data_IF_623162266955
#
_entry.id   IF_623162266955
#
_cell.length_a   1.000
_cell.length_b   1.000
_cell.length_c   1.000
_cell.angle_alpha   90.00
_cell.angle_beta   90.00
_cell.angle_gamma   90.00
#
_symmetry.space_group_name_H-M   'P 1'
#
loop_
_entity.id
_entity.type
_entity.pdbx_description
1 polymer ?
#
# COMPACT_ATOMS: atom_id res chain seq x y z
N UNK A 1 -31.02 -21.30 9.16
CA UNK A 1 -31.28 -20.28 7.93
C UNK A 1 -29.83 -19.61 7.61
N UNK A 2 -29.03 -19.84 6.60
CA UNK A 2 -28.03 -18.75 6.16
C UNK A 2 -28.20 -17.43 6.42
N UNK A 3 -27.38 -16.82 7.03
CA UNK A 3 -27.89 -15.54 7.18
C UNK A 3 -27.48 -14.77 5.50
N UNK A 4 -27.71 -14.33 4.39
CA UNK A 4 -27.20 -13.75 3.23
C UNK A 4 -26.50 -12.72 3.20
N UNK A 5 -25.11 -13.57 2.28
CA UNK A 5 -24.13 -12.40 2.18
C UNK A 5 -24.18 -11.13 2.50
N UNK A 6 -23.63 -10.16 3.25
CA UNK A 6 -23.69 -8.77 3.26
C UNK A 6 -22.89 -8.59 1.84
N UNK A 7 -23.54 -7.09 1.69
CA UNK A 7 -22.67 -6.63 0.34
C UNK A 7 -21.21 -6.32 1.26
N UNK A 8 -20.03 -6.03 0.26
CA UNK A 8 -18.81 -5.56 0.90
C UNK A 8 -19.10 -4.35 0.22
N UNK A 9 -18.96 -3.11 0.91
CA UNK A 9 -18.66 -2.04 0.72
C UNK A 9 -17.37 -1.40 0.72
N UNK A 10 -16.56 -0.88 -0.07
CA UNK A 10 -14.96 -0.15 -0.52
C UNK A 10 -15.34 1.16 -0.29
N UNK A 11 -14.00 1.47 0.54
CA UNK A 11 -13.84 3.04 0.83
C UNK A 11 -12.05 3.04 -0.07
N UNK A 12 -11.68 3.89 -0.84
CA UNK A 12 -10.33 4.49 -1.48
C UNK A 12 -10.06 5.78 -1.96
N UNK A 13 -8.96 5.63 -1.46
CA UNK A 13 -8.77 7.31 -2.03
C UNK A 13 -7.94 7.18 -3.14
N UNK A 14 -7.43 8.44 -3.99
CA UNK A 14 -5.99 8.73 -4.97
C UNK A 14 -4.98 9.17 -3.51
N UNK A 15 -4.49 8.14 -3.51
CA UNK A 15 -3.28 8.25 -2.15
C UNK A 15 -3.79 8.58 -0.87
N UNK A 16 -3.33 10.25 -0.52
CA UNK A 16 -3.68 10.92 0.68
C UNK A 16 -4.91 11.76 1.17
N UNK A 17 -6.21 11.36 0.02
CA UNK A 17 -7.24 11.77 -0.66
C UNK A 17 -8.62 11.71 0.18
N UNK A 18 -8.42 11.23 1.36
CA UNK A 18 -9.20 11.21 2.52
C UNK A 18 -10.30 9.90 2.27
N UNK A 19 -9.82 8.67 2.13
CA UNK A 19 -10.25 7.87 2.14
C UNK A 19 -10.80 6.92 3.43
N UNK A 20 -10.04 7.22 4.80
CA UNK A 20 -10.19 7.02 5.81
C UNK A 20 -11.38 7.86 6.20
N UNK A 21 -11.59 9.31 5.84
CA UNK A 21 -12.45 10.17 5.90
C UNK A 21 -13.97 9.20 6.33
N UNK A 22 -14.27 8.83 4.47
CA UNK A 22 -15.27 8.10 4.57
C UNK A 22 -15.44 6.88 5.02
N UNK A 23 -14.43 6.04 5.50
CA UNK A 23 -14.41 4.93 5.85
C UNK A 23 -15.07 5.35 7.56
N UNK A 24 -14.45 6.34 8.55
CA UNK A 24 -14.91 6.52 9.49
C UNK A 24 -16.29 7.12 9.41
N UNK A 25 -16.99 7.48 8.46
CA UNK A 25 -18.29 8.14 8.47
C UNK A 25 -18.86 6.68 8.45
N UNK A 26 -18.85 5.81 7.64
CA UNK A 26 -19.26 4.38 7.57
C UNK A 26 -19.27 3.68 8.76
N UNK A 27 -18.22 3.80 9.47
CA UNK A 27 -17.76 3.35 10.88
C UNK A 27 -18.96 3.42 12.07
N UNK A 28 -19.90 4.96 11.63
CA UNK A 28 -20.88 5.58 12.64
C UNK A 28 -22.38 4.70 12.43
N UNK A 29 -22.21 3.74 11.20
CA UNK A 29 -23.79 3.22 10.65
C UNK A 29 -23.96 1.73 11.35
N UNK A 30 -24.65 1.36 12.11
CA UNK A 30 -25.00 0.12 13.29
C UNK A 30 -25.35 -0.94 11.95
N UNK A 31 -25.21 -0.89 10.59
CA UNK A 31 -25.73 -1.46 9.32
C UNK A 31 -24.22 -2.20 8.90
N UNK A 32 -23.13 -1.54 9.08
CA UNK A 32 -21.69 -2.97 8.77
C UNK A 32 -21.35 -3.20 9.98
N UNK A 33 -20.60 -4.52 9.31
CA UNK A 33 -19.83 -5.12 9.99
C UNK A 33 -17.91 -4.78 9.37
N UNK A 34 -17.68 -4.00 10.44
CA UNK A 34 -16.11 -2.82 9.59
C UNK A 34 -14.97 -3.99 10.52
N UNK A 35 -13.76 -4.39 9.16
CA UNK A 35 -12.96 -4.91 9.04
C UNK A 35 -12.22 -4.21 10.49
N UNK A 36 -11.45 -5.10 11.80
CA UNK A 36 -10.60 -4.94 12.71
C UNK A 36 -9.24 -4.33 11.99
N UNK A 37 -9.39 -2.63 12.84
CA UNK A 37 -8.18 -1.91 12.58
C UNK A 37 -9.05 -0.97 11.50
N UNK A 38 -10.31 -0.62 11.18
CA UNK A 38 -11.39 0.21 10.59
C UNK A 38 -10.12 0.98 9.38
N UNK A 39 -9.85 2.05 9.56
CA UNK A 39 -9.44 2.93 8.27
C UNK A 39 -8.00 2.97 8.71
N UNK A 40 -7.20 2.21 9.67
CA UNK A 40 -5.63 1.77 10.03
C UNK A 40 -5.34 0.63 9.39
N UNK A 41 -6.23 -0.09 8.68
CA UNK A 41 -5.97 -1.78 8.23
C UNK A 41 -6.54 -1.43 6.56
N UNK A 42 -5.49 -1.72 5.99
CA UNK A 42 -5.89 -1.06 4.07
C UNK A 42 -6.04 -2.31 3.83
N UNK A 43 -7.03 -3.09 2.93
CA UNK A 43 -6.93 -4.21 2.58
C UNK A 43 -6.82 -4.73 0.97
N UNK A 44 -5.74 -4.15 1.01
CA UNK A 44 -5.17 -4.38 -0.57
C UNK A 44 -4.92 -5.84 -1.25
N UNK A 45 -5.09 -6.56 -0.30
CA UNK A 45 -4.53 -8.07 -0.71
C UNK A 45 -5.52 -8.90 -2.01
N UNK A 46 -6.47 -8.79 -1.83
CA UNK A 46 -7.51 -8.98 -2.93
C UNK A 46 -7.47 -8.55 -4.34
N UNK A 47 -7.50 -6.94 -4.30
CA UNK A 47 -7.06 -6.40 -5.56
C UNK A 47 -5.70 -6.58 -6.30
N UNK A 48 -4.28 -6.39 -5.43
CA UNK A 48 -3.44 -6.96 -6.08
C UNK A 48 -3.83 -7.98 -6.59
N UNK A 49 -3.84 -9.24 -6.13
CA UNK A 49 -3.58 -10.63 -6.59
C UNK A 49 -4.47 -10.87 -7.60
N UNK A 50 -5.92 -10.58 -7.17
CA UNK A 50 -6.76 -11.14 -7.97
C UNK A 50 -6.75 -10.78 -9.56
N UNK A 51 -6.62 -9.62 -9.55
CA UNK A 51 -6.52 -8.51 -10.50
C UNK A 51 -5.23 -8.94 -11.68
N UNK A 52 -4.05 -9.30 -10.88
CA UNK A 52 -2.88 -10.18 -11.72
C UNK A 52 -3.44 -11.30 -12.68
N UNK A 53 -3.90 -11.94 -11.73
CA UNK A 53 -4.09 -13.95 -11.73
C UNK A 53 -4.98 -13.51 -12.75
N UNK A 54 -6.45 -12.24 -12.80
CA UNK A 54 -7.01 -12.69 -14.09
C UNK A 54 -6.39 -12.23 -15.11
N UNK A 55 -5.85 -10.92 -15.36
CA UNK A 55 -4.63 -10.12 -16.42
C UNK A 55 -4.07 -11.34 -17.09
N UNK A 56 -2.97 -12.27 -16.07
CA UNK A 56 -2.53 -13.24 -16.64
C UNK A 56 -3.42 -14.30 -17.31
N UNK A 57 -4.84 -15.08 -16.83
CA UNK A 57 -5.39 -16.00 -17.46
C UNK A 57 -5.91 -15.43 -18.62
N UNK A 58 -6.19 -14.16 -18.85
CA UNK A 58 -6.88 -13.20 -19.76
C UNK A 58 -5.62 -13.49 -21.10
N UNK A 59 -4.78 -12.81 -21.08
CA UNK A 59 -3.76 -12.73 -21.80
C UNK A 59 -3.40 -14.24 -22.17
N UNK A 60 -3.46 -14.98 -21.15
CA UNK A 60 -2.80 -16.65 -21.76
C UNK A 60 -1.31 -16.68 -21.47
N UNK A 61 -0.87 -15.65 -20.48
CA UNK A 61 0.89 -15.77 -19.97
C UNK A 61 1.14 -14.65 -19.25
N UNK A 62 2.27 -16.05 -18.32
CA UNK A 62 1.96 -15.08 -17.05
C UNK A 62 1.43 -15.87 -15.54
N UNK A 63 0.89 -16.72 -15.76
CA UNK A 63 -0.28 -17.66 -14.85
C UNK A 63 0.77 -18.35 -13.73
N UNK A 64 1.67 -18.64 -13.93
CA UNK A 64 2.29 -19.54 -13.18
C UNK A 64 2.88 -18.30 -12.23
N UNK A 65 3.71 -16.94 -12.86
CA UNK A 65 3.88 -16.26 -11.90
C UNK A 65 2.88 -15.31 -10.88
N UNK A 66 1.60 -15.20 -11.49
CA UNK A 66 0.60 -14.35 -11.01
C UNK A 66 -0.13 -15.14 -9.78
N UNK A 67 -0.10 -16.79 -9.76
CA UNK A 67 -0.74 -17.27 -9.12
C UNK A 67 0.56 -18.05 -8.26
N UNK A 68 2.07 -18.33 -8.15
CA UNK A 68 2.89 -18.06 -6.82
C UNK A 68 2.87 -16.93 -6.23
N UNK A 69 2.72 -15.91 -7.01
CA UNK A 69 2.62 -14.20 -5.99
C UNK A 69 1.38 -14.51 -5.25
N UNK A 70 0.48 -14.64 -5.44
CA UNK A 70 -0.94 -14.74 -5.00
C UNK A 70 -0.63 -15.54 -3.69
N UNK A 71 -0.29 -16.53 -4.20
CA UNK A 71 -0.22 -17.96 -2.91
C UNK A 71 0.68 -17.45 -2.11
N UNK A 72 2.23 -16.56 -2.20
CA UNK A 72 2.80 -15.83 -2.01
C UNK A 72 2.50 -14.97 -0.57
N UNK A 73 2.06 -13.94 -1.09
CA UNK A 73 1.05 -13.09 -0.57
C UNK A 73 0.10 -13.64 0.34
N UNK A 74 -0.46 -14.75 0.23
CA UNK A 74 -1.62 -14.81 0.64
C UNK A 74 -0.66 -15.85 1.94
N UNK A 75 0.74 -16.66 1.97
CA UNK A 75 1.32 -17.34 3.09
C UNK A 75 1.64 -16.00 3.68
N UNK A 76 2.54 -14.83 3.17
CA UNK A 76 2.83 -13.43 4.16
C UNK A 76 1.44 -13.14 4.88
N UNK A 77 0.56 -12.87 4.65
CA UNK A 77 -0.27 -12.00 4.84
C UNK A 77 -1.60 -13.04 6.39
N UNK A 78 -0.99 -14.42 5.92
CA UNK A 78 -1.79 -15.33 6.87
C UNK A 78 -1.32 -15.56 8.42
N UNK A 79 -0.10 -15.00 7.94
CA UNK A 79 0.96 -14.70 9.64
C UNK A 79 0.98 -13.30 9.90
N UNK A 80 0.48 -12.36 9.21
CA UNK A 80 0.16 -11.09 9.52
C UNK A 80 -1.00 -11.34 10.46
N UNK A 81 -0.98 -9.99 11.83
CA UNK A 81 -2.36 -10.72 13.07
C UNK A 81 -3.61 -9.80 12.36
N UNK A 82 -3.67 -8.73 11.85
CA UNK A 82 -4.52 -8.10 11.43
C UNK A 82 -5.11 -8.92 10.48
N UNK A 83 -4.86 -9.47 9.44
CA UNK A 83 -5.56 -10.39 8.57
C UNK A 83 -6.06 -11.60 9.04
N UNK A 84 -5.29 -12.11 10.19
CA UNK A 84 -5.85 -13.40 10.64
C UNK A 84 -6.78 -13.27 11.78
N UNK A 85 -6.79 -12.24 12.81
CA UNK A 85 -8.51 -11.14 13.65
C UNK A 85 -9.27 -11.08 12.44
N UNK A 86 -9.40 -10.88 11.22
CA UNK A 86 -10.22 -10.62 10.19
C UNK A 86 -10.88 -11.67 9.09
N UNK A 87 -9.60 -12.70 8.22
CA UNK A 87 -10.41 -13.56 8.22
C UNK A 87 -9.83 -15.17 8.48
N UNK A 88 -9.66 -15.05 9.90
CA UNK A 88 -8.93 -16.42 10.50
C UNK A 88 -7.90 -17.38 9.93
N UNK A 89 -7.59 -18.38 10.21
CA UNK A 89 -6.94 -19.16 10.32
C UNK A 89 -6.78 -19.76 8.88
N UNK A 90 -8.25 -20.35 8.38
CA UNK A 90 -8.55 -21.51 6.96
C UNK A 90 -8.36 -20.17 5.86
N UNK A 91 -7.41 -18.89 5.91
CA UNK A 91 -7.78 -18.19 5.17
C UNK A 91 -7.16 -18.41 3.78
N UNK A 92 -5.55 -19.12 4.26
CA UNK A 92 -4.41 -19.65 2.96
C UNK A 92 -5.26 -20.34 2.18
N UNK A 93 -5.69 -22.21 2.84
CA UNK A 93 -6.37 -22.98 2.43
C UNK A 93 -7.21 -22.50 1.71
N UNK A 94 -8.43 -21.62 1.89
CA UNK A 94 -9.25 -20.94 0.72
C UNK A 94 -9.08 -20.13 -0.31
N UNK A 95 -7.68 -19.23 -0.31
CA UNK A 95 -6.81 -18.97 -1.93
C UNK A 95 -6.30 -20.22 -2.16
N UNK A 96 -5.24 -21.14 -1.51
CA UNK A 96 -4.97 -22.33 -2.67
C UNK A 96 -6.02 -23.26 -3.29
N UNK A 97 -7.23 -23.02 -2.33
CA UNK A 97 -8.57 -23.85 -3.45
C UNK A 97 -8.84 -23.14 -4.36
N UNK A 98 -9.28 -21.57 -4.09
CA UNK A 98 -9.73 -20.85 -5.30
C UNK A 98 -8.33 -21.03 -6.55
N UNK A 99 -7.47 -20.75 -6.40
CA UNK A 99 -5.78 -21.20 -7.43
C UNK A 99 -6.59 -22.48 -7.85
N UNK A 100 -6.61 -23.42 -7.02
CA UNK A 100 -6.77 -24.14 -8.03
C UNK A 100 -8.38 -25.18 -8.96
N UNK A 101 -8.91 -24.00 -8.56
CA UNK A 101 -10.37 -23.97 -9.24
C UNK A 101 -10.53 -23.28 -10.47
N UNK A 102 -9.65 -22.17 -10.59
CA UNK A 102 -9.48 -21.33 -11.27
C UNK A 102 -7.93 -21.70 -12.93
N UNK A 103 -7.30 -22.30 -12.04
CA UNK A 103 -6.06 -22.70 -12.77
C UNK A 103 -5.61 -23.94 -12.81
N UNK A 104 -5.07 -24.74 -13.67
CA UNK A 104 -4.27 -26.17 -14.14
C UNK A 104 -2.92 -26.12 -13.53
N UNK A 105 -2.80 -27.15 -13.18
CA UNK A 105 -0.81 -27.32 -12.39
C UNK A 105 -0.26 -28.86 -13.12
N UNK A 106 0.66 -28.69 -13.54
CA UNK A 106 1.38 -29.76 -13.76
C UNK A 106 3.09 -29.80 -13.03
N UNK A 107 4.01 -30.94 -12.76
CA UNK A 107 4.93 -31.10 -12.28
C UNK A 107 6.07 -30.42 -13.52
N UNK A 108 6.39 -29.28 -13.04
CA UNK A 108 7.78 -28.56 -13.94
C UNK A 108 8.95 -27.95 -13.16
N UNK A 109 9.54 -27.43 -14.28
CA UNK A 109 10.71 -27.02 -13.23
C UNK A 109 10.56 -25.54 -12.41
N UNK A 110 11.32 -25.38 -11.58
CA UNK A 110 11.53 -24.83 -10.60
C UNK A 110 12.28 -23.50 -11.01
N UNK A 111 12.42 -22.35 -10.93
CA UNK A 111 13.06 -21.43 -11.08
C UNK A 111 13.39 -19.93 -10.44
N UNK A 112 12.47 -19.90 -9.64
CA UNK A 112 12.67 -18.81 -8.42
C UNK A 112 12.07 -18.28 -7.22
N UNK A 113 12.93 -17.42 -6.68
CA UNK A 113 12.98 -17.63 -5.68
C UNK A 113 11.70 -17.47 -4.12
N UNK A 114 10.76 -17.34 -5.02
CA UNK A 114 9.55 -17.56 -4.81
C UNK A 114 8.61 -19.12 -4.88
N UNK A 115 9.41 -19.94 -5.54
CA UNK A 115 8.90 -21.07 -5.93
C UNK A 115 9.32 -21.92 -4.85
N UNK A 116 10.15 -21.71 -4.03
CA UNK A 116 11.14 -22.49 -3.33
C UNK A 116 9.97 -22.38 -2.02
N UNK A 117 9.32 -21.35 -1.66
CA UNK A 117 8.49 -20.84 -0.38
C UNK A 117 7.40 -21.89 -0.46
N UNK A 118 7.20 -22.43 -1.51
CA UNK A 118 6.21 -23.96 -0.68
C UNK A 118 6.37 -25.45 -1.38
N UNK A 119 7.96 -25.13 -1.62
CA UNK A 119 8.82 -26.51 -1.05
C UNK A 119 9.11 -26.93 0.20
N UNK A 120 8.90 -28.29 0.38
CA UNK A 120 9.59 -28.54 1.80
C UNK A 120 10.64 -28.77 2.19
N UNK A 121 11.11 -28.06 3.35
CA UNK A 121 12.94 -28.17 3.30
C UNK A 121 13.55 -29.30 3.14
N UNK A 122 12.81 -30.32 3.34
CA UNK A 122 13.56 -31.51 3.03
C UNK A 122 13.57 -32.25 2.03
N UNK A 123 13.10 -31.42 1.27
CA UNK A 123 12.96 -31.60 -0.13
C UNK A 123 14.17 -30.53 -0.82
N UNK A 124 14.34 -29.45 -0.61
CA UNK A 124 15.36 -28.86 -0.57
C UNK A 124 16.63 -29.43 -0.56
N UNK A 125 17.16 -30.23 0.49
CA UNK A 125 18.52 -30.58 1.24
C UNK A 125 18.61 -32.11 -0.11
N UNK A 126 17.41 -32.48 -0.59
CA UNK A 126 17.89 -33.66 -1.82
C UNK A 126 18.50 -32.87 -3.28
N UNK A 127 17.99 -31.57 -3.77
CA UNK A 127 18.80 -30.84 -5.02
C UNK A 127 20.15 -31.32 -4.91
N UNK A 128 20.91 -31.43 -4.36
CA UNK A 128 22.35 -31.22 -4.32
C UNK A 128 22.55 -33.08 -4.90
N UNK A 129 21.57 -33.75 -4.28
CA UNK A 129 21.84 -35.68 -5.04
C UNK A 129 21.12 -35.61 -6.37
N UNK A 130 20.16 -34.96 -6.19
CA UNK A 130 19.14 -35.21 -7.47
C UNK A 130 20.08 -34.73 -8.63
N UNK A 131 20.75 -33.41 -8.50
CA UNK A 131 21.34 -32.84 -9.67
C UNK A 131 23.01 -33.90 -10.01
N UNK A 132 23.52 -34.51 -8.78
CA UNK A 132 24.63 -35.53 -8.84
C UNK A 132 24.14 -36.66 -9.43
N UNK A 133 22.27 -37.25 -9.52
CA UNK A 133 22.24 -38.34 -10.34
C UNK A 133 21.64 -38.14 -11.38
N UNK A 134 21.05 -36.98 -11.35
CA UNK A 134 21.22 -36.56 -13.33
C UNK A 134 22.87 -36.41 -13.90
N UNK A 135 23.20 -35.60 -13.23
CA UNK A 135 24.84 -35.31 -14.12
C UNK A 135 25.50 -37.11 -14.43
N UNK A 136 25.09 -37.73 -13.25
CA UNK A 136 25.57 -39.17 -13.78
C UNK A 136 25.05 -40.05 -14.81
N UNK A 137 23.74 -39.69 -14.93
CA UNK A 137 22.99 -39.97 -15.47
C UNK A 137 22.54 -39.54 -17.55
N UNK A 138 23.26 -38.61 -17.41
CA UNK A 138 22.69 -38.00 -18.48
C UNK A 138 24.74 -38.09 -19.45
N UNK A 139 25.54 -38.74 -18.52
CA UNK A 139 26.75 -39.22 -18.47
C UNK A 139 27.57 -38.60 -20.02
N UNK A 140 27.05 -37.11 -20.18
CA UNK A 140 27.43 -36.20 -21.25
C UNK A 140 27.20 -36.94 -23.00
N UNK A 141 26.21 -37.21 -22.66
CA UNK A 141 25.38 -37.85 -23.86
C UNK A 141 25.40 -36.66 -24.59
N UNK A 142 26.14 -37.21 -26.64
CA UNK A 142 26.06 -36.14 -27.29
C UNK A 142 24.82 -35.89 -28.13
N UNK A 143 24.17 -33.93 -28.00
CA UNK A 143 23.15 -33.94 -27.89
C UNK A 143 23.04 -33.77 -29.36
N UNK A 144 21.97 -34.47 -30.21
CA UNK A 144 21.74 -34.79 -31.42
C UNK A 144 21.12 -33.69 -32.77
N UNK A 145 20.77 -32.52 -31.93
CA UNK A 145 19.97 -31.56 -32.30
C UNK A 145 21.20 -30.33 -32.39
N UNK A 146 21.31 -30.02 -34.23
CA UNK A 146 21.82 -28.82 -34.19
C UNK A 146 21.60 -27.39 -34.45
N UNK A 147 22.38 -27.32 -33.30
CA UNK A 147 22.40 -25.50 -32.63
C UNK A 147 23.35 -24.96 -33.17
N UNK A 148 23.57 -23.83 -33.13
CA UNK A 148 24.81 -22.88 -33.81
C UNK A 148 25.54 -22.37 -32.11
N UNK A 149 24.76 -21.96 -31.00
CA UNK A 149 25.20 -22.02 -30.34
C UNK A 149 25.20 -23.70 -29.05
N UNK A 150 25.73 -24.33 -28.52
CA UNK A 150 25.95 -25.74 -27.53
C UNK A 150 24.64 -25.80 -26.58
N UNK A 151 23.26 -25.32 -26.77
CA UNK A 151 22.92 -25.71 -25.34
C UNK A 151 22.59 -27.27 -24.93
N UNK A 152 23.00 -27.39 -23.84
CA UNK A 152 22.91 -28.55 -22.69
C UNK A 152 22.10 -28.47 -21.61
N UNK A 153 21.01 -29.60 -21.33
CA UNK A 153 20.81 -30.50 -20.64
C UNK A 153 21.24 -30.05 -19.73
N UNK A 154 20.78 -29.68 -18.71
CA UNK A 154 20.46 -29.27 -16.93
C UNK A 154 19.44 -29.70 -16.07
N UNK A 155 20.15 -29.75 -15.13
CA UNK A 155 19.18 -30.45 -13.87
C UNK A 155 18.55 -28.73 -13.13
N UNK A 156 17.30 -29.01 -13.22
CA UNK A 156 16.46 -28.14 -12.52
C UNK A 156 15.46 -28.48 -11.45
N UNK A 157 15.02 -28.08 -10.16
CA UNK A 157 14.39 -28.87 -9.24
C UNK A 157 12.83 -28.93 -9.74
N UNK A 158 12.25 -29.78 -9.68
CA UNK A 158 10.52 -29.78 -10.04
C UNK A 158 9.53 -29.20 -8.92
N UNK A 159 8.72 -28.58 -8.78
CA UNK A 159 7.69 -28.36 -8.35
C UNK A 159 6.47 -28.08 -9.30
N UNK A 160 5.42 -27.77 -8.86
CA UNK A 160 3.88 -26.98 -9.40
C UNK A 160 4.23 -25.93 -9.96
N UNK A 161 3.79 -26.13 -11.35
CA UNK A 161 3.49 -25.23 -12.51
C UNK A 161 2.32 -24.78 -13.08
N UNK A 162 1.92 -23.94 -12.78
CA UNK A 162 0.32 -23.36 -13.10
C UNK A 162 0.09 -22.79 -14.72
N UNK A 163 -0.86 -23.31 -14.87
CA UNK A 163 -1.46 -23.13 -16.51
C UNK A 163 -2.94 -22.45 -16.45
N UNK A 164 -3.09 -22.30 -17.73
CA UNK A 164 -4.62 -22.26 -18.00
C UNK A 164 -5.22 -20.89 -18.86
N UNK A 165 -6.62 -20.83 -19.20
CA UNK A 165 -6.64 -19.77 -19.65
C UNK A 165 -8.39 -19.18 -18.88
N UNK A 166 -8.35 -17.78 -19.34
CA UNK A 166 -9.67 -17.47 -18.74
C UNK A 166 -10.73 -18.26 -18.68
N UNK A 167 -11.49 -18.63 -17.75
CA UNK A 167 -12.44 -19.64 -17.37
C UNK A 167 -13.55 -18.75 -17.28
N UNK A 168 -15.15 -19.40 -18.04
CA UNK A 168 -16.03 -18.59 -18.24
C UNK A 168 -16.70 -18.09 -16.97
N UNK A 169 -16.64 -19.28 -15.95
CA UNK A 169 -16.94 -18.89 -14.16
C UNK A 169 -15.99 -18.45 -13.37
N UNK A 170 -15.02 -17.31 -14.16
CA UNK A 170 -14.31 -16.95 -13.43
C UNK A 170 -14.44 -16.23 -12.23
N UNK A 171 -15.68 -15.05 -12.40
CA UNK A 171 -16.65 -14.27 -11.38
C UNK A 171 -16.94 -14.95 -10.30
N UNK A 172 -17.56 -16.05 -10.83
CA UNK A 172 -18.65 -16.57 -10.19
C UNK A 172 -17.70 -18.17 -8.80
N UNK A 173 -16.74 -18.49 -9.39
CA UNK A 173 -15.71 -18.74 -8.45
C UNK A 173 -14.75 -17.75 -7.55
N UNK A 174 -14.47 -16.26 -7.95
CA UNK A 174 -14.26 -15.34 -7.48
C UNK A 174 -15.16 -14.94 -6.43
N UNK A 175 -16.39 -14.67 -6.70
CA UNK A 175 -17.53 -14.38 -5.67
C UNK A 175 -17.70 -15.46 -4.48
N UNK A 176 -17.51 -16.49 -5.15
CA UNK A 176 -17.64 -17.43 -4.08
C UNK A 176 -16.48 -17.66 -2.93
N UNK A 177 -14.96 -17.44 -3.12
CA UNK A 177 -13.86 -17.47 -2.67
C UNK A 177 -13.73 -16.30 -1.64
N UNK A 178 -14.35 -15.30 -1.82
CA UNK A 178 -14.12 -13.93 -1.52
C UNK A 178 -15.72 -14.01 -0.28
N UNK A 179 -17.20 -15.05 -0.38
CA UNK A 179 -17.53 -14.90 0.60
C UNK A 179 -17.05 -15.77 1.67
N UNK A 180 -16.26 -17.00 1.15
CA UNK A 180 -15.66 -17.93 2.16
C UNK A 180 -14.99 -17.01 3.09
N UNK A 181 -13.53 -16.61 2.44
CA UNK A 181 -12.76 -15.57 3.49
C UNK A 181 -13.57 -14.84 3.94
N UNK A 182 -14.72 -13.89 3.73
CA UNK A 182 -15.31 -12.88 4.25
C UNK A 182 -16.40 -13.09 5.60
N UNK A 183 -16.67 -14.36 5.26
CA UNK A 183 -17.47 -15.36 5.91
C UNK A 183 -17.59 -15.18 7.82
N UNK A 184 -16.02 -14.73 7.96
CA UNK A 184 -16.32 -14.78 9.97
C UNK A 184 -16.34 -13.36 10.58
N UNK A 185 -16.90 -12.07 9.52
CA UNK A 185 -17.34 -10.88 9.24
C UNK A 185 -18.94 -10.70 9.77
N UNK A 186 -19.36 -11.94 9.44
CA UNK A 186 -20.99 -11.90 8.65
C UNK A 186 -21.90 -12.03 10.44
N UNK A 187 -21.66 -11.14 10.76
CA UNK A 187 -23.08 -10.50 12.22
C UNK A 187 -24.60 -10.62 11.59
N UNK A 188 -25.24 -11.31 12.47
CA UNK A 188 -26.44 -10.74 12.25
C UNK A 188 -27.46 -9.35 12.54
N UNK A 189 -27.85 -9.02 11.70
CA UNK A 189 -28.73 -7.22 11.48
C UNK A 189 -27.54 -6.93 10.39
N UNK A 190 -26.22 -7.22 10.39
CA UNK A 190 -25.52 -6.28 9.72
C UNK A 190 -25.99 -6.66 7.75
N UNK A 191 -25.94 -5.48 7.21
CA UNK A 191 -26.42 -5.63 5.74
C UNK A 191 -24.75 -5.59 5.09
N UNK A 192 -23.90 -5.19 5.69
CA UNK A 192 -22.75 -4.73 4.65
C UNK A 192 -21.65 -4.98 5.63
N UNK A 193 -20.11 -5.67 4.67
CA UNK A 193 -19.35 -5.54 5.34
C UNK A 193 -18.07 -4.02 4.96
N UNK A 194 -17.67 -3.58 5.82
CA UNK A 194 -17.11 -2.17 5.58
C UNK A 194 -15.47 -2.45 5.25
N UNK A 195 -14.75 -2.30 3.93
CA UNK A 195 -13.23 -2.56 4.19
C UNK A 195 -12.32 -1.28 3.32
N UNK A 196 -11.35 -0.72 3.71
CA UNK A 196 -10.47 0.14 3.58
C UNK A 196 -9.51 -0.02 2.52
N UNK A 197 -9.29 0.84 1.38
CA UNK A 197 -8.55 0.40 0.30
C UNK A 197 -8.33 -0.70 -0.09
N UNK A 198 -10.15 -1.69 -0.52
CA UNK A 198 -10.36 -3.04 -1.09
C UNK A 198 -9.96 -2.83 -2.34
N UNK A 199 -10.14 -1.77 -2.73
CA UNK A 199 -10.10 -1.43 -4.76
C UNK A 199 -9.28 -0.01 -4.43
N UNK A 200 -8.65 -0.56 -5.91
CA UNK A 200 -7.55 0.99 -6.52
C UNK A 200 -8.49 1.84 -6.31
N UNK A 201 -8.35 3.13 -6.58
CA UNK A 201 -8.93 4.37 -7.17
C UNK A 201 -8.33 4.70 -8.21
N UNK A 202 -8.56 3.61 -9.38
CA UNK A 202 -7.84 4.13 -10.67
C UNK A 202 -9.04 3.61 -11.61
N UNK A 203 -8.62 3.25 -13.20
CA UNK A 203 -9.17 2.91 -14.26
C UNK A 203 -9.78 1.60 -13.59
N UNK A 204 -9.22 0.88 -13.30
CA UNK A 204 -9.20 -0.63 -12.55
C UNK A 204 -10.02 -1.11 -11.78
N UNK A 205 -10.73 0.07 -11.11
CA UNK A 205 -12.11 -0.01 -9.81
C UNK A 205 -13.34 -1.04 -10.49
N UNK A 206 -13.82 -0.73 -11.66
CA UNK A 206 -15.12 -1.51 -11.98
C UNK A 206 -14.52 -2.45 -12.73
N UNK A 207 -13.33 -3.29 -12.96
CA UNK A 207 -13.16 -4.37 -12.83
C UNK A 207 -12.71 -5.28 -11.57
N UNK A 208 -12.59 -4.48 -10.53
CA UNK A 208 -12.23 -4.93 -9.32
C UNK A 208 -13.43 -5.27 -8.10
N UNK A 209 -14.53 -4.43 -8.94
CA UNK A 209 -15.75 -4.73 -8.15
C UNK A 209 -16.48 -6.01 -8.62
N UNK A 210 -16.27 -6.26 -9.75
CA UNK A 210 -17.20 -7.72 -10.52
C UNK A 210 -16.18 -8.65 -9.57
N UNK A 211 -15.02 -8.93 -9.03
CA UNK A 211 -14.94 -9.96 -7.59
C UNK A 211 -15.56 -9.98 -6.50
N UNK A 212 -17.03 -9.22 -6.19
CA UNK A 212 -17.84 -8.82 -5.20
C UNK A 212 -18.76 -8.76 -5.34
N UNK A 213 -20.05 -9.80 -4.68
CA UNK A 213 -21.14 -9.73 -5.15
C UNK A 213 -21.94 -8.27 -5.15
N UNK A 214 -22.62 -7.54 -5.78
CA UNK A 214 -23.67 -6.49 -5.75
C UNK A 214 -21.91 -4.97 -4.94
N UNK A 215 -21.56 -5.33 -4.96
CA UNK A 215 -20.20 -4.33 -3.96
C UNK A 215 -20.98 -2.73 -4.58
N UNK A 216 -20.56 -1.87 -3.64
CA UNK A 216 -20.22 -0.63 -4.27
C UNK A 216 -18.55 -0.22 -3.75
N UNK A 217 -17.87 1.10 -4.27
CA UNK A 217 -16.89 1.47 -3.63
C UNK A 217 -17.44 3.04 -3.66
N UNK A 218 -16.76 3.63 -2.44
CA UNK A 218 -16.75 5.23 -2.13
C UNK A 218 -15.36 5.60 -2.44
N UNK A 219 -15.07 6.84 -3.48
CA UNK A 219 -13.85 7.23 -3.88
C UNK A 219 -13.93 8.62 -2.98
N UNK A 220 -12.99 8.86 -2.49
CA UNK A 220 -12.57 10.11 -1.96
C UNK A 220 -11.15 10.88 -3.02
N UNK A 221 -11.97 12.38 -3.30
CA UNK A 221 -11.05 12.96 -3.84
C UNK A 221 -10.39 14.14 -2.77
N UNK A 222 -9.58 14.88 -3.07
CA UNK A 222 -8.65 15.74 -2.43
C UNK A 222 -8.43 16.86 -3.41
N UNK A 223 -8.44 18.75 -2.97
CA UNK A 223 -7.56 19.33 -3.38
C UNK A 223 -6.22 19.69 -3.39
N UNK A 224 -6.02 19.59 -4.92
CA UNK A 224 -4.51 19.51 -5.23
C UNK A 224 -3.53 20.49 -4.60
N UNK A 225 -3.95 21.21 -4.49
CA UNK A 225 -3.12 22.52 -3.02
C UNK A 225 -2.44 21.98 -2.22
N UNK A 226 -3.52 21.37 -1.28
CA UNK A 226 -3.55 20.79 -0.05
C UNK A 226 -2.37 19.69 -0.50
N UNK A 227 -2.99 19.12 -1.13
CA UNK A 227 -2.07 17.30 -0.97
C UNK A 227 -0.55 18.14 -1.51
N UNK A 228 0.06 18.82 -2.48
CA UNK A 228 0.97 19.19 -2.92
C UNK A 228 1.56 19.83 -1.59
N UNK A 229 1.71 20.74 -0.65
CA UNK A 229 2.05 21.63 0.52
C UNK A 229 2.07 20.47 1.75
N UNK A 230 1.02 19.54 1.77
CA UNK A 230 1.32 18.52 2.91
C UNK A 230 2.31 17.56 2.68
N UNK A 231 2.14 16.74 1.76
CA UNK A 231 2.94 16.15 1.38
C UNK A 231 4.59 16.94 1.15
N UNK A 232 5.03 18.33 0.99
CA UNK A 232 6.44 18.80 1.27
C UNK A 232 6.84 19.06 2.95
N UNK A 233 5.43 19.66 3.34
CA UNK A 233 5.89 19.51 4.93
C UNK A 233 5.20 18.62 6.14
N UNK A 234 4.67 18.08 5.74
CA UNK A 234 3.68 16.99 7.17
C UNK A 234 3.77 15.42 6.26
N UNK A 235 3.89 14.66 5.60
CA UNK A 235 3.99 13.48 5.35
C UNK A 235 5.14 12.82 4.79
N UNK A 236 5.68 13.52 3.52
CA UNK A 236 7.25 13.46 2.74
C UNK A 236 6.89 12.44 1.69
N UNK A 237 5.73 11.59 1.44
CA UNK A 237 5.54 10.46 0.88
C UNK A 237 6.38 10.60 -0.50
N UNK A 238 7.05 9.52 -0.57
CA UNK A 238 8.08 9.50 -2.02
C UNK A 238 7.62 8.84 -3.05
N UNK A 239 6.31 8.65 -3.06
CA UNK A 239 5.42 7.91 -4.46
C UNK A 239 4.40 9.01 -4.79
N UNK A 240 4.69 10.80 -4.16
CA UNK A 240 4.18 11.53 -4.48
C UNK A 240 5.20 12.62 -4.64
N UNK A 241 4.86 12.75 -6.18
CA UNK A 241 6.64 13.77 -6.66
C UNK A 241 6.37 14.80 -6.20
N UNK A 242 6.16 15.65 -5.55
CA UNK A 242 6.21 16.97 -4.95
C UNK A 242 7.59 18.17 -4.98
N UNK A 243 8.79 17.48 -5.26
CA UNK A 243 9.77 18.16 -5.76
C UNK A 243 9.96 18.98 -6.89
N UNK A 244 8.81 18.51 -7.60
CA UNK A 244 8.94 19.61 -8.82
C UNK A 244 7.04 19.76 -9.41
N UNK A 245 7.20 21.08 -9.35
CA UNK A 245 5.61 21.35 -9.65
C UNK A 245 4.66 21.13 -11.03
N UNK A 246 5.61 20.68 -11.76
CA UNK A 246 5.06 20.24 -13.22
C UNK A 246 4.75 18.54 -13.21
N UNK A 247 5.86 17.82 -12.27
CA UNK A 247 5.69 16.27 -12.38
C UNK A 247 4.85 16.21 -11.21
N UNK A 248 4.44 16.95 -10.28
CA UNK A 248 3.41 17.31 -9.38
C UNK A 248 1.83 16.69 -10.10
N UNK A 249 1.91 18.12 -11.16
CA UNK A 249 0.86 18.39 -12.03
C UNK A 249 0.31 17.18 -12.85
N UNK A 250 1.44 16.35 -13.80
CA UNK A 250 1.18 15.58 -14.00
C UNK A 250 0.73 14.45 -13.85
N UNK A 251 1.20 14.13 -12.37
CA UNK A 251 1.08 12.59 -11.28
C UNK A 251 -0.43 13.02 -11.37
N UNK A 252 -0.60 14.21 -10.96
CA UNK A 252 -2.21 14.50 -9.96
C UNK A 252 -3.45 14.14 -11.31
N UNK A 253 -3.03 14.76 -12.51
CA UNK A 253 -3.98 14.80 -13.61
C UNK A 253 -3.81 13.53 -14.02
N UNK A 254 -3.27 12.30 -14.06
CA UNK A 254 -2.49 10.94 -14.79
C UNK A 254 -3.77 10.29 -13.51
N UNK A 255 -3.47 10.52 -12.38
CA UNK A 255 -4.14 8.90 -11.32
C UNK A 255 -5.73 9.71 -11.16
N UNK A 256 -6.05 10.44 -12.13
CA UNK A 256 -7.64 10.99 -11.83
C UNK A 256 -7.89 11.05 -13.19
N UNK A 257 -7.52 10.25 -14.34
CA UNK A 257 -7.95 10.36 -15.69
C UNK A 257 -8.89 9.53 -15.51
N UNK A 258 -9.27 8.27 -14.49
CA UNK A 258 -10.79 7.36 -14.53
C UNK A 258 -11.74 8.12 -13.79
N UNK A 259 -11.63 9.61 -12.90
CA UNK A 259 -13.26 10.04 -12.45
C UNK A 259 -14.09 10.11 -13.31
N UNK A 260 -13.99 10.96 -14.30
CA UNK A 260 -14.53 11.04 -15.73
C UNK A 260 -15.51 9.61 -15.85
N UNK A 261 -14.81 9.11 -16.29
CA UNK A 261 -15.23 7.77 -17.02
C UNK A 261 -15.84 6.69 -15.82
N UNK A 262 -15.13 6.75 -14.67
CA UNK A 262 -16.23 5.81 -13.65
C UNK A 262 -17.44 6.78 -13.17
N UNK A 263 -17.77 8.21 -12.98
CA UNK A 263 -18.73 8.79 -13.01
C UNK A 263 -19.76 8.88 -14.27
N UNK A 264 -19.58 8.32 -15.71
CA UNK A 264 -20.22 8.38 -16.40
C UNK A 264 -20.99 6.79 -16.33
N UNK A 265 -20.27 5.90 -16.56
CA UNK A 265 -20.27 4.58 -16.76
C UNK A 265 -21.13 3.49 -15.48
N UNK A 266 -20.30 4.35 -14.18
CA UNK A 266 -20.23 3.53 -12.82
C UNK A 266 -20.76 3.89 -11.71
N UNK A 267 -22.19 4.95 -12.06
CA UNK A 267 -22.31 5.69 -10.99
C UNK A 267 -23.14 4.81 -10.40
N UNK A 268 -23.53 3.53 -10.54
CA UNK A 268 -24.07 3.07 -9.88
C UNK A 268 -23.97 1.99 -8.62
N UNK A 269 -22.49 1.74 -8.97
CA UNK A 269 -21.65 1.01 -8.26
C UNK A 269 -20.44 2.17 -7.23
N UNK A 270 -19.89 2.78 -8.37
CA UNK A 270 -19.16 4.28 -7.62
C UNK A 270 -19.49 5.52 -7.30
N UNK A 271 -19.15 5.59 -6.11
CA UNK A 271 -19.81 7.39 -5.55
C UNK A 271 -18.47 8.00 -5.47
N UNK A 272 -18.37 9.13 -6.11
CA UNK A 272 -17.37 9.86 -6.02
C UNK A 272 -17.53 11.31 -4.61
N UNK A 273 -16.42 11.52 -4.05
CA UNK A 273 -16.95 12.20 -3.03
C UNK A 273 -15.46 13.17 -2.94
N UNK A 274 -15.79 14.65 -2.62
CA UNK A 274 -14.59 15.64 -2.43
C UNK A 274 -14.40 15.71 -0.93
N UNK A 275 -13.44 15.42 -0.35
CA UNK A 275 -12.85 15.09 1.39
C UNK A 275 -13.23 16.51 1.40
N UNK A 276 -13.24 17.50 1.28
CA UNK A 276 -13.50 19.12 1.73
C UNK A 276 -15.51 19.13 1.75
N UNK A 277 -16.17 18.33 0.76
CA UNK A 277 -17.95 18.76 0.74
C UNK A 277 -18.04 17.44 2.40
N UNK A 278 -17.32 16.45 2.76
CA UNK A 278 -17.25 15.88 3.78
C UNK A 278 -17.13 16.86 4.75
N UNK A 279 -16.90 17.45 4.98
CA UNK A 279 -16.25 18.84 5.79
C UNK A 279 -17.18 19.72 6.17
N UNK A 280 -17.32 20.64 5.03
CA UNK A 280 -18.31 21.81 4.91
C UNK A 280 -19.50 22.08 4.40
N UNK A 281 -19.86 20.87 3.75
CA UNK A 281 -21.10 20.48 3.23
C UNK A 281 -22.02 18.68 3.94
N UNK A 282 -21.23 18.87 4.97
CA UNK A 282 -21.43 17.74 5.69
C UNK A 282 -22.75 16.65 5.19
N UNK A 283 -24.35 17.72 6.03
CA UNK A 283 -25.43 16.50 6.05
C UNK A 283 -25.47 16.51 4.79
N UNK A 284 -25.52 17.42 3.26
CA UNK A 284 -25.41 16.82 1.86
C UNK A 284 -24.81 15.86 1.27
N UNK A 285 -23.58 15.93 1.99
CA UNK A 285 -22.37 14.57 1.40
C UNK A 285 -23.18 13.41 1.98
N UNK A 286 -23.66 13.67 3.62
CA UNK A 286 -24.00 12.25 3.99
C UNK A 286 -25.25 11.68 3.50
N UNK A 287 -25.98 12.97 2.90
CA UNK A 287 -27.62 12.44 1.87
C UNK A 287 -27.15 11.92 1.34
N UNK A 288 -26.13 12.23 0.42
CA UNK A 288 -25.68 11.25 -1.42
C UNK A 288 -25.27 9.99 -0.77
N UNK A 289 -24.40 9.92 0.54
CA UNK A 289 -23.73 8.10 0.98
C UNK A 289 -24.95 7.33 1.61
N UNK A 290 -25.97 8.19 2.10
CA UNK A 290 -27.14 7.20 2.49
C UNK A 290 -27.97 6.85 1.14
N UNK A 291 -28.30 8.19 0.14
CA UNK A 291 -29.11 7.18 -0.97
C UNK A 291 -27.97 6.51 -1.56
N UNK A 292 -26.77 6.37 -2.02
CA UNK A 292 -26.33 5.52 -2.54
C UNK A 292 -26.30 3.78 -2.07
N UNK A 293 -25.92 3.93 -1.07
CA UNK A 293 -25.84 3.06 0.03
C UNK A 293 -27.20 2.02 0.79
N UNK A 294 -28.18 3.07 0.35
CA UNK A 294 -29.73 3.09 0.71
C UNK A 294 -29.81 2.87 2.24
N UNK A 295 -29.07 3.76 3.42
CA UNK A 295 -28.83 3.97 4.50
C UNK A 295 -29.81 4.59 5.10
N UNK A 296 -30.41 4.35 6.14
CA UNK A 296 -31.55 5.09 7.20
C UNK A 296 -31.04 5.57 8.18
N UNK A 297 -32.03 6.98 8.57
CA UNK A 297 -30.65 7.56 9.73
C UNK A 297 -31.23 7.07 10.61
N UNK A 298 -31.78 6.18 11.32
CA UNK A 298 -32.16 4.99 12.66
C UNK A 298 -30.70 4.14 12.32
N UNK A 299 -30.04 3.86 11.17
CA UNK A 299 -28.99 3.42 11.81
C UNK A 299 -27.58 3.77 11.89
N UNK A 300 -27.61 5.32 11.52
CA UNK A 300 -26.35 6.32 12.26
C UNK A 300 -26.07 6.73 13.44
N UNK A 301 -25.44 5.76 14.49
CA UNK A 301 -26.63 5.29 15.76
C UNK A 301 -24.86 6.22 16.15
N UNK A 302 -23.93 6.19 16.06
CA UNK A 302 -22.86 7.01 16.53
C UNK A 302 -22.12 8.38 15.65
N UNK A 303 -23.14 9.17 14.90
CA UNK A 303 -23.17 10.34 14.24
C UNK A 303 -22.18 11.21 14.82
N UNK A 304 -21.29 11.53 14.48
CA UNK A 304 -20.24 12.80 14.90
C UNK A 304 -19.16 12.38 15.81
N UNK A 305 -18.88 11.01 16.12
CA UNK A 305 -17.90 10.64 17.29
C UNK A 305 -17.11 9.62 16.79
N UNK A 306 -17.28 9.66 15.51
CA UNK A 306 -15.64 9.05 15.10
C UNK A 306 -15.29 9.87 13.58
N UNK A 307 -16.53 10.09 12.76
CA UNK A 307 -16.00 11.40 12.09
C UNK A 307 -16.26 12.99 12.58
N UNK A 308 -15.48 13.90 12.81
CA UNK A 308 -15.64 15.32 13.31
C UNK A 308 -14.92 16.12 12.29
N UNK A 309 -16.09 16.34 11.33
CA UNK A 309 -16.20 17.89 10.00
C UNK A 309 -15.21 18.74 10.74
N UNK A 310 -14.92 19.39 12.40
CA UNK A 310 -14.67 20.42 12.69
C UNK A 310 -12.84 20.03 13.02
N UNK A 311 -12.48 18.78 13.29
CA UNK A 311 -11.09 18.18 13.70
C UNK A 311 -10.63 17.92 12.16
N UNK A 312 -11.70 17.35 11.33
CA UNK A 312 -10.74 17.28 9.79
C UNK A 312 -10.44 18.79 8.66
N UNK A 313 -10.84 19.68 9.67
CA UNK A 313 -10.83 20.79 9.14
C UNK A 313 -9.76 21.72 9.00
N UNK A 314 -8.98 21.58 10.02
CA UNK A 314 -7.23 21.57 10.31
C UNK A 314 -6.81 21.25 9.38
N UNK A 315 -6.99 20.40 8.45
CA UNK A 315 -6.41 19.51 7.10
C UNK A 315 -6.70 20.06 6.20
N UNK A 316 -7.33 21.37 6.21
CA UNK A 316 -7.98 21.76 4.43
C UNK A 316 -7.43 23.38 4.35
N UNK A 317 -7.01 24.14 3.30
CA UNK A 317 -6.70 25.34 3.16
C UNK A 317 -5.35 25.12 3.18
N UNK A 318 -4.82 24.10 3.91
CA UNK A 318 -3.08 23.88 4.44
C UNK A 318 -1.98 24.96 3.36
N UNK A 319 -2.47 24.89 1.29
CA UNK A 319 -1.84 26.12 0.94
C UNK A 319 -1.79 27.30 1.48
N UNK A 320 -2.46 27.85 2.41
CA UNK A 320 -2.80 29.03 2.79
C UNK A 320 -1.56 29.40 4.09
N UNK A 321 -1.34 28.17 4.66
CA UNK A 321 -0.74 28.60 6.13
C UNK A 321 1.16 28.62 5.55
N UNK A 322 1.22 27.95 4.30
CA UNK A 322 2.91 28.02 3.62
C UNK A 322 3.00 28.85 2.21
N UNK A 323 2.99 30.32 2.42
CA UNK A 323 3.04 31.02 1.36
C UNK A 323 4.36 30.98 0.50
N UNK A 324 5.31 30.21 0.70
CA UNK A 324 6.59 30.25 0.33
C UNK A 324 6.33 29.42 -1.05
N UNK A 325 4.85 28.54 -0.70
CA UNK A 325 4.77 28.02 -2.41
C UNK A 325 3.78 28.37 -2.84
N UNK A 326 3.56 29.85 -3.17
CA UNK A 326 2.34 30.72 -3.71
C UNK A 326 2.44 30.64 -5.05
N UNK A 327 3.95 30.84 -6.14
CA UNK A 327 4.32 30.47 -6.97
C UNK A 327 3.71 29.09 -7.43
N UNK A 328 4.12 27.80 -7.12
CA UNK A 328 3.31 26.85 -7.26
C UNK A 328 1.73 26.17 -6.85
N UNK A 329 1.75 26.89 -5.98
CA UNK A 329 -0.05 27.25 -6.34
C UNK A 329 -1.01 27.71 -6.99
N UNK A 330 -0.77 29.12 -7.95
CA UNK A 330 -0.64 29.54 -8.62
C UNK A 330 -0.54 28.88 -10.10
N UNK A 331 0.10 28.30 -10.51
CA UNK A 331 0.55 26.67 -10.94
C UNK A 331 -0.55 25.88 -11.38
N UNK A 332 -0.57 25.09 -9.97
CA UNK A 332 -1.54 24.29 -9.79
C UNK A 332 -2.79 24.84 -10.10
N UNK A 333 -3.37 26.07 -9.74
CA UNK A 333 -4.76 26.02 -9.73
C UNK A 333 -5.09 26.83 -11.17
N UNK A 334 -4.24 27.43 -12.24
CA UNK A 334 -4.14 27.28 -13.36
C UNK A 334 -4.37 26.28 -14.23
N UNK A 335 -3.37 25.14 -13.98
CA UNK A 335 -3.49 24.08 -14.67
C UNK A 335 -4.54 22.87 -14.02
N UNK A 336 -4.61 22.88 -12.71
CA UNK A 336 -5.79 21.87 -12.43
C UNK A 336 -6.85 22.55 -11.28
N UNK A 337 -7.26 23.69 -12.56
CA UNK A 337 -8.52 24.47 -11.65
C UNK A 337 -9.75 23.54 -11.60
N UNK A 338 -10.36 22.29 -12.23
CA UNK A 338 -11.25 21.44 -12.19
C UNK A 338 -10.92 20.47 -11.15
N UNK A 339 -10.10 20.59 -10.19
CA UNK A 339 -9.41 19.66 -9.40
C UNK A 339 -9.68 20.55 -7.78
N UNK A 340 -9.50 21.94 -8.34
CA UNK A 340 -9.47 22.69 -7.31
C UNK A 340 -10.78 22.89 -5.97
N UNK A 341 -10.65 22.76 -5.00
CA UNK A 341 -12.23 23.15 -4.16
C UNK A 341 -12.55 24.73 -4.41
N UNK A 342 -13.96 24.96 -4.63
CA UNK A 342 -14.03 26.52 -4.35
C UNK A 342 -14.57 26.34 -3.23
N UNK A 343 -13.91 27.25 -2.13
CA UNK A 343 -14.08 27.68 -0.61
C UNK A 343 -14.85 29.10 -1.17
N UNK A 344 -16.07 28.93 -0.47
CA UNK A 344 -16.73 30.40 -0.14
C UNK A 344 -16.17 31.36 0.64
N UNK A 345 -16.55 32.45 0.72
CA UNK A 345 -16.00 33.25 1.57
C UNK A 345 -15.93 32.95 2.97
N UNK A 346 -17.22 32.46 3.77
CA UNK A 346 -17.43 31.79 4.84
C UNK A 346 -16.39 30.88 5.04
N UNK A 347 -16.13 30.11 4.47
CA UNK A 347 -14.85 28.78 4.57
C UNK A 347 -14.46 28.88 4.20
N UNK A 348 -13.20 30.34 4.03
CA UNK A 348 -12.28 30.41 3.82
C UNK A 348 -11.71 30.31 5.04
N UNK A 349 -10.25 29.66 5.36
CA UNK A 349 -9.74 29.78 7.04
C UNK A 349 -8.17 31.16 6.87
N UNK A 350 -8.90 31.55 7.59
CA UNK A 350 -7.74 33.01 7.80
C UNK A 350 -6.85 32.59 9.18
N UNK A 351 -5.59 31.92 8.57
CA UNK A 351 -4.22 31.38 9.62
C UNK A 351 -4.07 32.72 10.42
N UNK A 352 -3.65 31.98 11.73
CA UNK A 352 -3.28 33.21 12.58
C UNK A 352 -1.70 33.53 12.04
N UNK A 353 -1.12 34.55 12.48
CA UNK A 353 0.29 34.93 12.14
C UNK A 353 1.36 33.62 12.82
N UNK A 354 0.87 33.31 14.08
CA UNK A 354 1.49 31.80 14.43
C UNK A 354 1.83 31.05 13.76
N UNK A 355 -0.15 30.72 13.42
CA UNK A 355 0.36 29.20 12.24
C UNK A 355 1.19 29.42 10.78
N UNK A 356 1.40 30.42 10.59
CA UNK A 356 1.97 30.90 9.10
C UNK A 356 3.11 30.00 9.29
N UNK A 357 3.61 29.74 8.62
CA UNK A 357 5.51 28.84 8.37
C UNK A 357 5.89 29.37 7.29
N UNK A 358 7.18 29.99 7.78
CA UNK A 358 8.07 30.79 6.70
C UNK A 358 9.34 30.17 6.45
N UNK A 359 9.73 30.28 5.47
CA UNK A 359 10.95 29.67 4.49
C UNK A 359 12.10 29.05 4.60
N UNK A 360 12.07 29.20 6.59
CA UNK A 360 13.86 28.81 7.02
C UNK A 360 13.75 27.58 7.67
N UNK A 361 12.96 26.50 7.36
CA UNK A 361 12.96 24.97 8.14
C UNK A 361 13.06 23.75 7.25
N UNK A 362 13.78 23.38 7.32
CA UNK A 362 14.32 21.91 6.86
C UNK A 362 12.51 20.82 6.48
N UNK A 363 12.34 20.85 5.45
CA UNK A 363 10.63 20.16 4.95
C UNK A 363 10.81 18.42 5.32
N UNK A 364 9.82 17.87 5.65
CA UNK A 364 10.29 16.31 5.55
C UNK A 364 10.50 15.71 4.07
N UNK A 365 10.19 16.76 3.10
CA UNK A 365 10.64 16.32 1.41
C UNK A 365 11.79 16.57 1.78
N UNK A 366 12.58 17.64 2.42
CA UNK A 366 14.17 17.89 1.96
C UNK A 366 14.96 16.97 3.26
N UNK A 367 14.59 16.45 4.42
CA UNK A 367 14.81 15.54 4.77
C UNK A 367 15.10 14.28 4.43
N UNK A 368 14.10 13.90 3.66
CA UNK A 368 13.75 12.63 2.73
C UNK A 368 15.13 12.62 1.39
N UNK A 369 14.94 13.86 0.87
CA UNK A 369 16.01 14.08 -0.27
C UNK A 369 17.58 13.81 0.11
N UNK A 370 17.82 14.22 1.49
CA UNK A 370 18.95 14.72 1.84
C UNK A 370 19.10 12.75 2.12
N UNK A 371 18.31 12.17 2.81
CA UNK A 371 18.45 10.65 3.13
C UNK A 371 18.71 10.03 1.89
N UNK A 372 18.14 9.88 0.36
CA UNK A 372 18.44 9.71 -0.22
C UNK A 372 19.82 9.84 -0.99
N UNK A 373 20.06 11.22 -1.17
CA UNK A 373 21.25 11.44 -1.39
C UNK A 373 22.30 10.47 -0.95
N UNK A 374 22.16 10.50 0.51
CA UNK A 374 23.09 9.70 1.48
C UNK A 374 22.85 7.90 1.12
N UNK A 375 21.66 7.74 0.94
CA UNK A 375 22.02 6.38 0.30
C UNK A 375 22.10 5.95 -0.85
N UNK A 376 22.37 6.75 -2.01
CA UNK A 376 22.53 6.75 -3.11
C UNK A 376 23.90 6.61 -3.58
N UNK A 377 24.86 7.67 -2.73
CA UNK A 377 25.72 8.54 -3.10
C UNK A 377 26.93 8.01 -1.90
N UNK A 378 26.60 8.24 -0.70
CA UNK A 378 27.07 8.34 0.79
C UNK A 378 27.49 9.81 1.17
N UNK A 379 27.16 10.88 0.52
CA UNK A 379 27.16 12.12 0.72
C UNK A 379 26.50 12.29 1.46
N UNK A 380 27.12 13.01 2.72
CA UNK A 380 26.56 13.56 3.95
C UNK A 380 26.17 15.00 4.40
N UNK A 381 24.85 15.90 4.41
CA UNK A 381 24.92 17.16 5.04
C UNK A 381 25.99 18.07 5.45
N UNK A 382 26.41 16.68 6.28
CA UNK A 382 27.99 16.93 7.50
C UNK A 382 29.12 16.27 7.56
N UNK A 383 30.12 16.73 8.02
CA UNK A 383 31.44 15.76 8.32
C UNK A 383 30.97 14.46 8.10
N UNK A 384 32.26 13.35 8.01
CA UNK A 384 31.84 11.97 7.80
C UNK A 384 31.97 11.49 9.33
N UNK A 385 32.62 12.29 10.25
CA UNK A 385 33.28 12.22 11.83
C UNK A 385 32.02 12.38 12.55
N UNK A 386 30.89 13.63 12.00
CA UNK A 386 29.26 13.86 12.73
C UNK A 386 28.51 12.61 12.55
N UNK A 387 28.67 12.15 11.20
CA UNK A 387 27.89 11.54 10.26
C UNK A 387 28.78 9.47 11.48
N UNK A 388 29.35 9.27 11.32
CA UNK A 388 30.31 8.42 12.20
C UNK A 388 29.54 8.33 13.58
N UNK A 389 28.97 9.48 14.24
CA UNK A 389 28.89 9.22 15.33
C UNK A 389 27.18 9.24 15.58
N UNK A 390 26.58 9.87 14.78
CA UNK A 390 25.16 9.73 14.32
C UNK A 390 25.09 7.59 14.17
N UNK A 391 25.54 7.74 13.34
CA UNK A 391 25.16 6.13 12.87
C UNK A 391 25.63 4.65 14.12
N UNK A 392 26.23 4.86 15.17
CA UNK A 392 26.98 4.40 16.21
C UNK A 392 25.22 3.47 16.88
N UNK A 393 25.47 2.75 17.64
CA UNK A 393 24.94 1.93 18.26
C UNK A 393 24.58 2.94 19.73
N UNK A 394 25.50 3.12 20.22
CA UNK A 394 25.29 3.97 21.29
C UNK A 394 24.60 5.58 20.86
N UNK A 395 24.19 5.72 19.92
CA UNK A 395 23.69 6.78 19.40
C UNK A 395 22.30 6.53 19.39
N UNK A 396 22.12 5.08 18.93
CA UNK A 396 20.51 4.95 18.54
C UNK A 396 20.42 4.37 20.08
N UNK A 397 20.85 3.78 20.82
CA UNK A 397 20.41 3.41 22.08
C UNK A 397 20.05 4.30 22.88
N UNK A 398 20.79 5.60 22.98
CA UNK A 398 20.45 6.70 23.47
C UNK A 398 19.19 7.62 23.37
N UNK A 399 18.97 7.07 21.52
CA UNK A 399 17.84 8.07 20.89
C UNK A 399 16.77 7.25 21.63
N UNK A 400 16.74 5.97 21.71
CA UNK A 400 15.65 4.99 21.71
C UNK A 400 15.12 5.16 23.29
N UNK A 401 16.09 5.25 24.02
CA UNK A 401 16.09 5.03 25.43
C UNK A 401 14.51 6.04 25.74
N UNK A 402 14.20 7.60 25.50
CA UNK A 402 13.59 7.74 25.80
C UNK A 402 12.37 7.25 25.70
N UNK A 403 12.15 6.41 24.82
CA UNK A 403 10.67 5.77 24.44
C UNK A 403 10.30 4.90 25.53
N UNK A 404 11.10 4.30 26.54
CA UNK A 404 10.80 3.59 27.10
C UNK A 404 9.79 3.78 28.33
N UNK A 405 8.69 2.71 28.51
CA UNK A 405 7.64 3.66 29.20
C UNK A 405 7.94 2.19 30.79
N UNK A 406 8.47 1.45 30.77
CA UNK A 406 8.23 0.40 32.07
C UNK A 406 9.41 -0.08 32.39
N UNK A 407 9.83 -0.03 34.19
CA UNK A 407 10.73 -0.06 34.95
C UNK A 407 12.37 -1.44 33.86
N UNK A 408 11.06 -2.63 33.75
CA UNK A 408 12.16 -3.65 32.98
C UNK A 408 12.78 -2.88 31.53
N UNK A 409 12.22 -2.25 30.94
CA UNK A 409 12.48 -1.83 29.76
C UNK A 409 13.67 -0.81 30.11
N UNK A 410 13.16 0.38 30.58
CA UNK A 410 14.16 1.17 31.17
C UNK A 410 15.72 0.19 32.15
N UNK A 411 15.90 -0.19 33.01
CA UNK A 411 17.10 -1.71 33.08
C UNK A 411 17.55 -2.36 32.13
N UNK A 412 17.07 -2.36 30.94
CA UNK A 412 17.60 -3.19 29.56
C UNK A 412 17.91 -1.76 28.69
N UNK A 413 16.73 -1.00 28.36
CA UNK A 413 17.94 0.28 27.96
C UNK A 413 19.29 0.71 28.63
N UNK A 414 19.19 0.71 30.03
CA UNK A 414 20.50 1.46 30.95
C UNK A 414 22.16 0.43 30.52
N UNK A 415 21.89 -1.62 30.52
CA UNK A 415 22.28 -1.95 29.95
C UNK A 415 22.57 -1.42 28.21
N UNK A 416 21.83 -1.41 27.57
CA UNK A 416 22.66 -1.06 26.22
C UNK A 416 23.60 -0.19 26.07
N UNK A 417 22.46 0.75 26.66
CA UNK A 417 23.76 2.22 26.43
C UNK A 417 25.27 1.89 27.28
N UNK A 418 25.30 1.01 28.51
CA UNK A 418 26.45 0.39 28.95
C UNK A 418 27.28 -0.10 28.10
N UNK A 419 26.84 -0.93 27.40
CA UNK A 419 27.58 -1.87 26.20
C UNK A 419 27.82 -0.67 25.16
N UNK A 420 27.01 -0.01 24.46
CA UNK A 420 27.26 1.07 23.77
C UNK A 420 28.64 2.00 23.90
N UNK A 421 28.82 1.86 25.06
CA UNK A 421 29.75 3.25 25.61
C UNK A 421 30.80 1.91 25.41
N UNK A 422 30.92 1.01 26.08
CA UNK A 422 32.41 0.16 25.93
C UNK A 422 32.62 -0.29 24.52
N UNK A 423 31.75 -0.20 23.61
CA UNK A 423 31.70 -1.05 22.24
C UNK A 423 31.93 0.65 21.28
N UNK A 424 31.93 1.88 21.39
CA UNK A 424 31.57 3.48 20.81
C UNK A 424 32.96 3.38 20.32
N UNK A 425 34.17 3.47 20.68
CA UNK A 425 35.08 3.72 20.10
C UNK A 425 35.85 2.48 18.88
N UNK A 426 35.27 1.25 19.09
CA UNK A 426 35.13 0.39 17.92
C UNK A 426 34.66 0.58 16.78
N UNK A 427 32.93 0.90 16.95
CA UNK A 427 31.83 1.05 16.11
C UNK A 427 32.05 2.63 15.59
N UNK A 428 32.60 3.78 16.20
CA UNK A 428 32.81 5.01 15.75
C UNK A 428 34.00 4.58 14.56
N UNK A 429 35.07 3.68 14.82
CA UNK A 429 35.87 4.27 13.66
C UNK A 429 35.17 3.23 12.24
N UNK A 430 34.78 1.89 13.11
CA UNK A 430 33.85 1.35 12.12
C UNK A 430 32.97 2.08 11.34
N UNK A 431 32.06 2.78 11.41
CA UNK A 431 31.20 3.46 10.62
C UNK A 431 32.37 4.69 10.07
N UNK A 432 32.74 5.35 10.23
CA UNK A 432 33.79 6.20 9.42
C UNK A 432 34.20 5.75 8.13
N UNK A 433 35.23 4.34 8.43
CA UNK A 433 35.57 3.74 7.51
C UNK A 433 34.89 3.04 6.26
N UNK A 434 33.51 2.68 6.80
CA UNK A 434 32.47 2.37 6.31
C UNK A 434 31.94 3.71 5.30
N UNK A 435 31.57 4.47 5.52
CA UNK A 435 31.18 6.21 5.24
C UNK A 435 31.89 6.23 4.09
N UNK A 436 33.81 6.07 4.32
CA UNK A 436 34.77 6.45 3.56
C UNK A 436 34.58 5.95 2.09
N UNK A 437 34.97 4.41 2.50
CA UNK A 437 34.80 3.62 1.67
C UNK A 437 33.68 3.33 0.61
N UNK A 438 32.16 3.53 1.40
CA UNK A 438 30.99 3.80 0.44
C UNK A 438 31.01 4.83 -0.33
N UNK A 439 31.12 6.21 0.13
CA UNK A 439 31.57 7.27 -0.58
C UNK A 439 32.74 6.95 -1.88
N UNK A 440 33.73 6.67 -1.40
CA UNK A 440 34.76 6.52 -2.94
C UNK A 440 34.54 5.52 -3.66
N UNK A 441 33.30 4.33 -3.41
CA UNK A 441 32.60 3.25 -4.14
C UNK A 441 31.43 4.33 -5.34
N UNK A 442 31.19 5.30 -4.50
CA UNK A 442 30.18 5.80 -5.17
C UNK A 442 30.21 7.03 -5.81
N UNK A 443 31.53 7.61 -6.05
CA UNK A 443 32.03 9.53 -5.82
C UNK A 443 31.61 9.76 -7.28
N UNK A 444 30.98 9.03 -8.27
CA UNK A 444 30.79 9.22 -9.79
C UNK A 444 29.04 9.11 -9.43
N UNK A 445 28.41 8.87 -8.36
CA UNK A 445 26.97 8.53 -8.47
C UNK A 445 26.50 10.16 -8.32
N UNK A 446 25.59 10.53 -9.12
CA UNK A 446 24.59 11.69 -8.65
C UNK A 446 23.14 10.95 -8.67
N UNK A 447 22.03 11.57 -7.93
CA UNK A 447 20.85 11.81 -8.15
C UNK A 447 20.01 12.88 -8.60
N UNK A 448 19.36 12.86 -9.36
CA UNK A 448 18.31 13.88 -9.87
C UNK A 448 16.84 13.65 -9.28
N UNK A 449 16.24 14.98 -9.37
CA UNK A 449 15.06 14.43 -8.36
C UNK A 449 14.12 15.38 -9.57
N UNK A 450 13.62 14.36 -10.94
CA UNK A 450 12.82 14.71 -11.68
C UNK A 450 11.42 14.89 -12.29
#
# INVERSE_FOLDING_TARGET
MTLPPPIIIGTSSFAQSGGSAITNILEEFSAFSVLKGGAEFECKFFTENIFALETALKIGNGIDKAVKAFLYNALQVSKDIDYKNNFGPDFLNYTIEYVNSVTENYLGAVHKDYDYAFLDPAEHAIFSKAQKLYNYKYGKRSYEAYEPYHWEPSYAPFGKVYYGNFPNDFYDKTQKYIEKVFSPLYENGKNYILADAIYSATTITPQELMYYKNSKALIANRDPRDLYVMNKEIYGEWFIPTWNVEAWIKYYKNRRQSIKPQKENNKDNILHLQFEELIYNYEESLAKIKEFLNLKDSEHTKKGQIFIPEKSQTNTQMFRKYPQYLKDIEKIEKELSEFCYPYSEAQIRHFLPEEIKSEHRETLEDIRKTVCIFQKTGKLPFSNIKGAGIFTILSKNIQTFKNRKTITAYIKGCIKIIIGLCLFPFDFIYQLISIKKYQNYNKNRTIEFK
#
